data_IF_748440881235
#
_entry.id   IF_748440881235
#
_cell.length_a   1.000
_cell.length_b   1.000
_cell.length_c   1.000
_cell.angle_alpha   90.00
_cell.angle_beta   90.00
_cell.angle_gamma   90.00
#
_symmetry.space_group_name_H-M   'P 1'
#
loop_
_entity.id
_entity.type
_entity.pdbx_description
1 polymer ?
#
# COMPACT_ATOMS: atom_id res chain seq x y z
N UNK A 1 5.43 35.04 21.26
CA UNK A 1 4.33 34.25 21.18
C UNK A 1 4.17 33.77 19.69
N UNK A 2 4.76 32.85 19.33
CA UNK A 2 4.95 32.47 17.98
C UNK A 2 4.06 31.25 17.36
N UNK A 3 2.31 31.44 16.82
CA UNK A 3 2.18 30.28 16.14
C UNK A 3 2.59 29.45 15.26
N UNK A 4 1.91 28.19 16.31
CA UNK A 4 2.45 26.64 16.17
C UNK A 4 1.50 25.98 15.20
N UNK A 5 1.13 26.79 14.76
CA UNK A 5 -0.33 26.15 14.01
C UNK A 5 -0.16 25.83 12.40
N UNK A 6 0.87 25.20 12.18
CA UNK A 6 0.91 24.61 10.48
C UNK A 6 1.90 23.84 9.71
N UNK A 7 1.96 22.33 11.23
CA UNK A 7 3.26 21.21 11.25
C UNK A 7 2.13 19.96 11.10
N UNK A 8 0.68 19.67 10.73
CA UNK A 8 -0.18 18.59 11.08
C UNK A 8 -1.05 18.63 10.09
N UNK A 9 -1.06 18.74 8.95
CA UNK A 9 -2.02 18.23 7.98
C UNK A 9 -1.88 18.51 6.50
N UNK A 10 -0.86 17.04 6.28
CA UNK A 10 0.05 17.17 4.36
C UNK A 10 -1.33 16.63 3.96
N UNK A 11 -2.97 16.30 4.16
CA UNK A 11 -3.87 15.68 3.59
C UNK A 11 -5.30 16.49 3.72
N UNK A 12 -5.16 17.78 3.13
CA UNK A 12 -5.86 18.44 2.62
C UNK A 12 -5.73 18.32 0.95
N UNK A 13 -6.82 17.95 0.80
CA UNK A 13 -6.87 17.66 -1.13
C UNK A 13 -7.09 19.30 -1.62
N UNK A 14 -5.73 19.90 -1.71
CA UNK A 14 -5.17 20.93 -2.24
C UNK A 14 -5.27 20.46 -3.65
N UNK A 15 -6.69 20.08 -4.52
CA UNK A 15 -7.22 19.72 -5.53
C UNK A 15 -7.18 20.96 -6.76
N UNK A 16 -7.71 21.78 -5.66
CA UNK A 16 -9.24 22.75 -6.46
C UNK A 16 -8.25 24.03 -5.86
N UNK A 17 -7.27 25.37 -6.37
CA UNK A 17 -6.86 26.80 -5.84
C UNK A 17 -7.73 27.38 -6.84
N UNK A 18 -8.72 27.16 -7.28
CA UNK A 18 -9.45 27.28 -8.45
C UNK A 18 -10.64 28.31 -7.10
N UNK A 19 -10.54 29.44 -7.28
CA UNK A 19 -11.79 30.32 -6.80
C UNK A 19 -13.10 30.28 -6.70
N UNK A 20 -13.87 29.81 -8.01
CA UNK A 20 -14.75 29.14 -8.38
C UNK A 20 -15.36 27.47 -7.85
N UNK A 21 -14.47 27.23 -7.69
CA UNK A 21 -14.29 25.57 -6.99
C UNK A 21 -14.34 25.60 -5.41
N UNK A 22 -13.70 26.40 -4.63
CA UNK A 22 -13.94 26.79 -3.34
C UNK A 22 -14.95 26.51 -2.91
N UNK A 23 -16.05 27.36 -3.33
CA UNK A 23 -17.65 26.59 -2.72
C UNK A 23 -18.18 25.74 -2.70
N UNK A 24 -17.57 24.69 -3.55
CA UNK A 24 -17.93 23.66 -3.82
C UNK A 24 -16.88 22.38 -3.08
N UNK A 25 -15.79 22.95 -2.42
CA UNK A 25 -14.67 21.84 -2.38
C UNK A 25 -15.20 20.98 -1.33
N UNK A 26 -16.16 20.64 -0.28
CA UNK A 26 -16.86 19.42 0.73
C UNK A 26 -17.42 18.92 0.14
N UNK A 27 -18.60 19.34 -0.89
CA UNK A 27 -19.07 18.35 -1.44
C UNK A 27 -18.13 17.71 -2.36
N UNK A 28 -17.04 18.09 -3.17
CA UNK A 28 -16.30 17.38 -4.06
C UNK A 28 -15.61 16.50 -2.91
N UNK A 29 -15.34 16.59 -1.93
CA UNK A 29 -14.08 15.85 -0.86
C UNK A 29 -14.90 14.65 -0.44
N UNK A 30 -16.67 15.22 0.17
CA UNK A 30 -17.35 13.96 0.26
C UNK A 30 -17.76 13.25 -0.97
N UNK A 31 -18.16 13.62 -2.04
CA UNK A 31 -18.06 12.75 -3.21
C UNK A 31 -17.39 11.72 -3.50
N UNK A 32 -15.75 12.48 -3.39
CA UNK A 32 -14.49 11.69 -3.46
C UNK A 32 -14.50 10.23 -2.53
N UNK A 33 -14.61 10.80 -0.87
CA UNK A 33 -14.46 10.04 -0.09
C UNK A 33 -15.64 8.84 0.09
N UNK A 34 -16.99 8.98 -0.74
CA UNK A 34 -17.90 8.31 -1.25
C UNK A 34 -17.45 7.16 -2.19
N UNK A 35 -16.60 7.64 -3.16
CA UNK A 35 -16.28 6.50 -3.96
C UNK A 35 -15.13 6.24 -3.69
N UNK A 36 -14.16 6.85 -3.03
CA UNK A 36 -13.18 6.04 -2.51
C UNK A 36 -13.72 4.58 -1.41
N UNK A 37 -15.08 4.65 -0.87
CA UNK A 37 -15.61 3.80 -0.11
C UNK A 37 -15.59 2.42 -0.53
N UNK A 38 -15.84 2.68 -1.86
CA UNK A 38 -16.20 1.18 -3.15
C UNK A 38 -14.57 0.84 -3.26
N UNK A 39 -13.53 0.94 -3.26
CA UNK A 39 -11.97 0.53 -3.53
C UNK A 39 -11.68 -0.10 -2.32
N UNK A 40 -12.11 -1.24 -2.78
CA UNK A 40 -11.98 -2.03 -1.79
C UNK A 40 -10.80 -3.44 -1.71
N UNK A 41 -10.33 -4.77 -1.41
CA UNK A 41 -10.11 -5.63 -1.33
C UNK A 41 -10.14 -6.31 -2.94
N UNK A 42 -11.38 -6.51 -2.78
CA UNK A 42 -11.93 -7.28 -3.58
C UNK A 42 -12.06 -6.79 -5.04
N UNK A 43 -12.30 -5.38 -5.38
CA UNK A 43 -12.37 -4.81 -6.13
C UNK A 43 -10.91 -3.66 -6.58
N UNK A 44 -9.88 -3.94 -5.84
CA UNK A 44 -9.02 -3.15 -6.01
C UNK A 44 -8.51 -3.18 -7.31
N UNK A 45 -8.71 -4.37 -8.02
CA UNK A 45 -7.59 -4.73 -9.24
C UNK A 45 -8.60 -3.31 -10.53
N UNK A 46 -10.18 -3.08 -10.41
CA UNK A 46 -10.48 -2.83 -10.96
C UNK A 46 -10.39 -0.99 -11.09
N UNK A 47 -9.77 -0.59 -10.14
CA UNK A 47 -9.49 0.87 -10.22
C UNK A 47 -7.31 0.84 -11.21
N UNK A 48 -7.13 -0.33 -11.33
CA UNK A 48 -5.63 -0.27 -11.89
C UNK A 48 -6.03 -0.40 -13.61
N UNK A 49 -5.88 0.30 -14.06
CA UNK A 49 -5.51 0.29 -15.51
C UNK A 49 -4.17 -0.36 -16.20
N UNK A 50 -3.65 -1.11 -17.06
CA UNK A 50 -2.80 -1.40 -17.42
C UNK A 50 -1.08 -1.51 -17.11
N UNK A 51 -1.30 0.80 -17.26
CA UNK A 51 0.21 0.89 -17.03
C UNK A 51 0.37 0.87 -15.59
N UNK A 52 -0.50 1.65 -14.50
CA UNK A 52 -0.17 1.14 -12.97
C UNK A 52 -0.02 -0.37 -12.65
N UNK A 53 -0.81 -1.32 -13.58
CA UNK A 53 -0.22 -2.83 -13.22
C UNK A 53 1.34 -3.08 -13.67
N UNK A 54 1.65 -2.52 -15.18
CA UNK A 54 3.36 -2.46 -15.11
C UNK A 54 3.65 -1.65 -14.15
N UNK A 55 3.53 -0.53 -14.18
CA UNK A 55 4.56 0.10 -12.85
C UNK A 55 4.17 -0.14 -11.51
N UNK A 56 3.21 -1.32 -11.40
CA UNK A 56 4.00 -1.68 -9.73
C UNK A 56 5.05 -3.01 -9.83
N UNK A 57 4.77 -3.74 -11.09
CA UNK A 57 5.71 -4.99 -11.66
C UNK A 57 7.10 -4.68 -11.73
N UNK A 58 7.17 -3.27 -12.34
CA UNK A 58 8.77 -2.40 -12.65
C UNK A 58 9.25 -2.13 -10.75
N UNK A 59 8.71 -1.14 -10.48
CA UNK A 59 8.89 -1.15 -9.22
C UNK A 59 9.51 -1.88 -8.17
N UNK A 60 8.25 -3.31 -8.06
CA UNK A 60 8.53 -4.38 -7.55
C UNK A 60 10.16 -5.19 -7.78
N UNK A 61 10.09 -5.13 -9.09
CA UNK A 61 11.60 -6.17 -9.89
C UNK A 61 12.53 -5.26 -9.49
N UNK A 62 12.61 -3.78 -9.53
CA UNK A 62 13.91 -2.79 -9.59
C UNK A 62 13.96 -2.77 -8.12
N UNK A 63 13.29 -3.07 -7.07
CA UNK A 63 13.59 -3.22 -5.45
C UNK A 63 14.12 -4.61 -5.10
N UNK A 64 13.99 -5.54 -6.52
CA UNK A 64 14.63 -7.28 -6.52
C UNK A 64 13.78 -7.99 -5.81
N UNK A 65 12.12 -7.38 -5.60
CA UNK A 65 11.41 -8.43 -4.35
C UNK A 65 11.16 -9.16 -5.53
N UNK A 66 10.93 -10.47 -4.25
CA UNK A 66 10.36 -11.46 -5.08
C UNK A 66 8.97 -11.74 -5.33
N UNK A 67 8.04 -11.03 -4.23
CA UNK A 67 6.47 -10.91 -4.30
C UNK A 67 6.55 -9.50 -3.97
N UNK A 68 5.32 -8.48 -4.73
CA UNK A 68 4.77 -7.47 -4.04
C UNK A 68 3.45 -7.84 -3.85
N UNK A 69 3.15 -6.40 -3.07
CA UNK A 69 1.60 -6.80 -2.77
C UNK A 69 1.01 -5.93 -2.02
N UNK A 70 -0.34 -5.24 -2.41
CA UNK A 70 -0.80 -4.47 -2.05
C UNK A 70 -2.43 -4.85 -0.96
N UNK A 71 -1.78 -4.84 0.10
CA UNK A 71 -2.25 -5.18 1.38
C UNK A 71 -3.55 -3.59 1.85
N UNK A 72 -4.59 -3.84 1.47
CA UNK A 72 -5.87 -3.18 1.99
C UNK A 72 -6.33 -3.34 3.25
N UNK A 73 -7.22 -2.55 4.19
CA UNK A 73 -7.90 -2.73 4.81
C UNK A 73 -9.22 -3.37 5.06
N UNK A 74 -9.93 -3.89 5.27
CA UNK A 74 -11.51 -3.62 5.49
C UNK A 74 -12.42 -2.73 6.38
N UNK A 75 -13.74 -2.91 5.99
CA UNK A 75 -14.43 -1.82 6.32
C UNK A 75 -13.98 -1.07 8.18
N UNK A 76 -14.22 -2.44 8.73
CA UNK A 76 -13.52 -2.15 10.40
C UNK A 76 -12.19 -1.99 10.47
N UNK A 77 -11.39 -1.44 9.26
CA UNK A 77 -9.72 -1.64 10.04
C UNK A 77 -8.99 -2.63 10.86
N UNK A 78 -9.97 -3.70 10.70
CA UNK A 78 -9.13 -4.84 11.39
C UNK A 78 -8.55 -5.47 10.81
N UNK A 79 -8.49 -6.05 9.98
CA UNK A 79 -8.06 -6.69 8.97
C UNK A 79 -7.55 -6.20 7.18
N UNK A 80 -6.10 -6.81 7.34
CA UNK A 80 -5.38 -6.63 5.98
C UNK A 80 -5.93 -7.75 4.69
N UNK A 81 -6.45 -7.35 3.70
CA UNK A 81 -6.68 -8.26 2.94
C UNK A 81 -5.65 -8.28 1.56
N UNK A 82 -5.20 -9.01 0.66
CA UNK A 82 -4.78 -8.73 -0.77
C UNK A 82 -5.43 -8.12 -1.50
N UNK A 83 -5.16 -7.21 -2.24
CA UNK A 83 -5.70 -6.19 -3.09
C UNK A 83 -5.63 -6.54 -4.12
N UNK A 84 -4.12 -6.49 -4.43
CA UNK A 84 -2.84 -6.94 -5.63
C UNK A 84 -1.89 -7.53 -5.43
N UNK A 85 -1.36 -8.79 -5.83
CA UNK A 85 -0.65 -9.32 -5.79
C UNK A 85 0.54 -9.16 -7.06
N UNK A 86 1.93 -9.45 -7.16
CA UNK A 86 2.70 -10.11 -7.99
C UNK A 86 3.74 -10.75 -7.60
N UNK A 87 4.22 -12.02 -8.56
CA UNK A 87 5.65 -12.57 -8.07
C UNK A 87 5.02 -14.22 -8.11
N UNK A 88 5.95 -15.45 -7.73
CA UNK A 88 5.72 -16.25 -8.37
C UNK A 88 4.41 -17.03 -7.32
N UNK A 89 3.93 -16.18 -6.14
CA UNK A 89 2.93 -16.99 -5.48
C UNK A 89 1.91 -15.80 -4.92
N UNK A 90 1.65 -14.90 -6.15
CA UNK A 90 0.56 -14.20 -6.36
C UNK A 90 -0.73 -14.66 -5.64
N UNK A 91 -0.99 -15.80 -6.54
CA UNK A 91 -2.41 -16.86 -6.62
C UNK A 91 -2.64 -17.26 -5.45
N UNK A 92 -1.51 -17.65 -4.22
CA UNK A 92 -1.61 -18.38 -2.96
C UNK A 92 -2.25 -17.09 -2.13
N UNK A 93 -1.96 -16.04 -2.51
CA UNK A 93 -2.00 -14.69 -1.45
C UNK A 93 -3.64 -14.16 -1.57
N UNK A 94 -4.08 -14.56 -2.50
CA UNK A 94 -5.65 -14.36 -2.96
C UNK A 94 -6.48 -15.07 -1.72
N UNK A 95 -7.20 -14.11 -0.87
CA UNK A 95 -8.29 -14.44 0.07
C UNK A 95 -7.68 -14.55 1.66
N UNK A 96 -6.13 -14.11 1.41
CA UNK A 96 -5.17 -13.98 2.18
C UNK A 96 -5.74 -12.91 3.58
N UNK A 97 -5.81 -13.11 4.53
CA UNK A 97 -6.30 -12.09 5.84
C UNK A 97 -4.80 -12.31 6.85
N UNK A 98 -4.82 -10.68 6.95
CA UNK A 98 -3.58 -10.21 8.01
C UNK A 98 -4.30 -9.78 9.40
N UNK A 99 -4.77 -9.98 10.54
CA UNK A 99 -4.41 -8.68 11.42
C UNK A 99 -4.31 -7.83 11.73
N UNK A 100 -4.91 -6.50 11.64
CA UNK A 100 -4.26 -4.96 12.19
C UNK A 100 -3.91 -5.10 13.54
N UNK A 101 -4.50 -5.68 14.65
CA UNK A 101 -4.02 -5.38 15.88
C UNK A 101 -2.47 -6.28 16.13
N UNK A 102 -1.70 -7.16 15.26
CA UNK A 102 -0.96 -7.65 15.41
C UNK A 102 0.28 -7.82 14.43
N UNK A 103 1.27 -7.54 14.82
CA UNK A 103 2.55 -7.40 13.88
C UNK A 103 2.64 -6.11 13.83
N UNK A 104 3.72 -6.45 12.72
CA UNK A 104 4.34 -4.89 12.10
C UNK A 104 3.31 -4.11 10.99
N UNK A 105 2.23 -4.89 10.16
CA UNK A 105 1.25 -4.22 9.54
C UNK A 105 0.51 -3.62 10.26
N UNK A 106 0.03 -3.38 11.49
CA UNK A 106 -0.49 -3.02 12.64
C UNK A 106 0.23 -1.75 12.97
N UNK A 107 1.70 -1.87 13.68
CA UNK A 107 2.63 -0.82 14.07
C UNK A 107 2.05 0.35 12.51
N UNK A 108 2.71 -0.33 11.10
CA UNK A 108 2.93 0.67 10.08
C UNK A 108 1.50 1.74 10.29
N UNK A 109 0.58 0.98 9.92
CA UNK A 109 -1.01 1.55 10.03
C UNK A 109 -0.98 2.79 11.24
N UNK A 110 -0.44 2.30 12.70
CA UNK A 110 -0.35 3.41 13.32
C UNK A 110 0.60 4.38 13.50
N UNK A 111 1.84 4.37 12.58
CA UNK A 111 2.74 5.20 12.78
C UNK A 111 2.86 6.24 11.34
N UNK A 112 2.35 5.41 10.24
CA UNK A 112 2.39 6.11 9.20
C UNK A 112 3.69 5.93 8.43
N UNK A 113 4.89 4.86 9.18
CA UNK A 113 5.68 4.83 9.06
C UNK A 113 6.29 3.74 7.88
N UNK A 114 7.13 4.07 6.59
CA UNK A 114 7.86 3.33 6.14
C UNK A 114 8.73 2.42 7.10
N UNK A 115 8.44 0.54 6.96
CA UNK A 115 9.20 -0.35 7.78
C UNK A 115 10.35 -1.41 6.94
N UNK A 116 11.27 -1.17 7.01
CA UNK A 116 12.23 -2.15 6.05
C UNK A 116 12.73 -3.39 7.12
N UNK A 117 12.70 -4.95 7.58
CA UNK A 117 13.17 -5.72 8.23
C UNK A 117 14.05 -7.00 6.98
N UNK A 118 15.45 -6.79 7.28
CA UNK A 118 16.62 -7.96 7.00
C UNK A 118 16.89 -9.17 8.49
N UNK A 119 16.95 -9.78 7.58
CA UNK A 119 17.77 -11.22 8.39
C UNK A 119 16.37 -11.68 9.39
N UNK A 120 15.38 -11.66 8.36
CA UNK A 120 13.92 -12.41 9.46
C UNK A 120 14.37 -14.18 9.61
N UNK A 121 15.14 -14.52 8.58
CA UNK A 121 15.31 -15.90 8.64
C UNK A 121 15.88 -16.30 9.68
N UNK A 122 16.72 -16.12 10.72
CA UNK A 122 17.44 -15.72 11.60
C UNK A 122 16.68 -15.15 13.12
N UNK A 123 15.53 -14.49 12.67
CA UNK A 123 14.50 -14.00 13.68
C UNK A 123 12.94 -14.59 13.52
N UNK A 124 13.28 -16.05 13.69
CA UNK A 124 11.92 -16.55 12.71
C UNK A 124 10.41 -15.98 13.91
N UNK A 125 10.52 -15.30 15.02
CA UNK A 125 9.79 -14.98 15.89
C UNK A 125 8.96 -13.76 15.15
N UNK A 126 9.63 -12.79 14.58
CA UNK A 126 9.12 -11.87 13.89
C UNK A 126 8.54 -12.04 12.85
N UNK A 127 8.75 -13.24 12.01
CA UNK A 127 8.47 -13.43 10.85
C UNK A 127 6.87 -14.00 10.78
N UNK A 128 6.15 -13.62 9.61
CA UNK A 128 4.53 -13.86 9.45
C UNK A 128 4.95 -15.68 9.52
N UNK A 129 4.50 -16.35 10.27
CA UNK A 129 4.54 -17.49 10.55
C UNK A 129 3.10 -18.20 9.18
N UNK A 130 1.89 -17.38 9.13
CA UNK A 130 1.06 -17.32 8.13
C UNK A 130 1.14 -17.19 6.92
N UNK A 131 2.07 -16.00 6.54
CA UNK A 131 2.75 -15.70 5.31
C UNK A 131 3.49 -17.06 5.14
N UNK A 132 4.67 -17.37 5.84
CA UNK A 132 5.24 -18.39 5.46
C UNK A 132 4.80 -19.85 5.35
N UNK A 133 3.86 -20.21 5.93
CA UNK A 133 2.86 -21.38 5.64
C UNK A 133 1.91 -21.46 4.34
N UNK A 134 1.67 -20.14 4.42
CA UNK A 134 1.05 -20.29 2.86
C UNK A 134 1.83 -19.89 1.49
N UNK A 135 2.81 -19.58 1.19
CA UNK A 135 3.26 -19.69 0.63
C UNK A 135 4.25 -20.93 -0.01
N UNK A 136 4.73 -21.63 1.11
CA UNK A 136 5.58 -22.73 1.63
C UNK A 136 6.83 -22.16 1.59
N UNK A 137 7.51 -20.68 1.90
CA UNK A 137 9.03 -20.46 1.82
C UNK A 137 9.08 -19.81 3.02
N UNK A 138 10.03 -19.34 3.35
CA UNK A 138 11.24 -18.66 4.72
C UNK A 138 11.15 -17.63 3.94
N UNK A 139 10.78 -16.20 4.93
CA UNK A 139 10.52 -14.97 4.66
C UNK A 139 11.95 -14.36 4.82
N UNK A 140 13.04 -13.83 4.21
CA UNK A 140 14.05 -13.72 4.56
C UNK A 140 13.97 -11.97 4.57
N UNK A 141 13.47 -11.29 4.43
CA UNK A 141 13.63 -10.19 4.15
C UNK A 141 12.08 -9.36 3.51
N UNK A 142 11.28 -8.29 4.31
CA UNK A 142 10.52 -7.38 3.75
C UNK A 142 10.88 -5.71 3.95
N UNK A 143 10.01 -5.06 3.12
CA UNK A 143 9.50 -3.68 3.44
C UNK A 143 8.28 -3.80 2.87
N UNK A 144 7.68 -2.82 3.77
CA UNK A 144 6.54 -2.68 4.44
C UNK A 144 6.30 -0.65 3.92
N UNK A 145 5.65 -0.37 3.61
CA UNK A 145 5.24 0.95 3.53
C UNK A 145 3.87 1.99 3.35
N UNK A 146 3.38 2.90 4.07
CA UNK A 146 1.68 3.44 4.18
C UNK A 146 1.20 3.24 2.92
N UNK A 147 -0.03 3.14 2.44
CA UNK A 147 -0.69 3.49 1.35
C UNK A 147 -2.29 4.19 1.49
N UNK A 148 -2.21 4.85 1.17
CA UNK A 148 -3.16 5.89 0.73
C UNK A 148 -3.95 6.07 -0.75
N UNK A 149 -5.30 6.16 0.36
CA UNK A 149 -6.19 6.76 -1.15
C UNK A 149 -7.67 7.86 -0.55
N UNK A 150 -7.86 9.08 -0.75
CA UNK A 150 -8.43 10.31 -0.24
C UNK A 150 -8.22 10.36 0.92
N UNK A 151 -6.74 11.07 1.09
CA UNK A 151 -6.11 11.10 1.81
C UNK A 151 -6.28 10.31 2.94
N UNK A 152 -6.47 8.95 2.98
CA UNK A 152 -7.02 8.17 4.07
C UNK A 152 -6.20 7.16 3.67
N UNK A 153 -5.49 6.43 4.95
CA UNK A 153 -4.76 5.52 5.10
C UNK A 153 -5.96 3.83 4.94
N UNK A 154 -5.25 3.35 3.70
CA UNK A 154 -5.85 2.38 3.55
C UNK A 154 -5.57 1.00 3.55
N UNK A 155 -4.34 0.78 3.93
CA UNK A 155 -3.32 -0.41 4.20
C UNK A 155 -1.95 0.02 3.66
N UNK A 156 -1.64 -1.01 3.47
CA UNK A 156 0.62 -1.12 3.30
C UNK A 156 0.66 -1.54 1.70
N UNK A 157 1.57 -1.11 1.24
CA UNK A 157 2.46 -1.85 0.00
C UNK A 157 3.60 -2.60 0.52
N UNK A 158 3.93 -4.05 0.45
CA UNK A 158 4.68 -4.56 1.15
C UNK A 158 5.20 -5.25 -0.25
N UNK A 159 7.05 -5.51 -0.11
CA UNK A 159 7.62 -6.59 -1.06
C UNK A 159 8.24 -7.51 0.32
N UNK A 160 8.44 -8.61 -0.96
CA UNK A 160 8.70 -9.88 0.40
C UNK A 160 9.82 -10.49 -0.21
N UNK A 161 11.10 -11.06 0.11
CA UNK A 161 12.34 -11.90 -0.36
C UNK A 161 12.59 -13.14 1.32
N UNK A 162 12.19 -14.03 -0.45
CA UNK A 162 12.58 -15.64 0.80
C UNK A 162 13.40 -16.29 -0.05
N UNK A 163 13.32 -17.55 0.71
CA UNK A 163 13.77 -18.69 0.40
C UNK A 163 13.06 -19.77 0.23
N UNK A 164 13.01 -21.04 -0.76
CA UNK A 164 12.44 -22.30 -0.44
C UNK A 164 12.79 -23.23 0.65
N UNK A 165 13.28 -23.01 1.44
CA UNK A 165 14.20 -23.65 2.71
C UNK A 165 15.62 -23.75 3.42
N UNK A 166 15.59 -23.73 5.07
CA UNK A 166 16.40 -23.06 5.36
C UNK A 166 18.03 -23.08 5.31
N UNK A 167 18.30 -24.02 4.37
CA UNK A 167 19.40 -24.84 3.72
C UNK A 167 19.63 -23.60 2.29
N UNK A 168 18.98 -23.60 1.84
CA UNK A 168 18.99 -22.49 0.50
C UNK A 168 19.84 -21.29 1.14
N UNK A 169 20.64 -20.52 -0.04
CA UNK A 169 21.16 -19.11 0.61
C UNK A 169 20.02 -17.95 0.25
N UNK A 170 21.08 -17.16 1.56
CA UNK A 170 20.15 -16.14 1.59
C UNK A 170 19.87 -14.86 0.65
N UNK A 171 18.71 -14.61 -0.09
CA UNK A 171 18.63 -13.18 -0.87
C UNK A 171 19.50 -12.36 -0.10
N UNK A 172 19.81 -10.92 -1.09
CA UNK A 172 20.10 -9.80 -0.92
C UNK A 172 19.43 -8.65 0.38
N UNK A 173 19.65 -8.53 1.25
CA UNK A 173 18.88 -7.43 1.75
C UNK A 173 18.26 -6.33 0.84
N UNK A 174 17.04 -6.02 1.44
CA UNK A 174 16.77 -4.88 1.03
C UNK A 174 17.44 -3.54 1.44
N UNK A 175 17.91 -2.82 0.65
CA UNK A 175 18.85 -1.15 0.64
C UNK A 175 17.53 0.06 0.76
N UNK A 176 17.89 1.28 0.72
CA UNK A 176 17.21 2.58 1.38
C UNK A 176 16.74 2.74 -0.12
N UNK A 177 17.01 2.11 -1.32
CA UNK A 177 16.97 2.49 -2.55
C UNK A 177 15.60 1.69 -2.61
N UNK A 178 15.59 0.41 -2.43
CA UNK A 178 13.82 -0.07 -2.34
C UNK A 178 12.89 0.29 -1.41
N UNK A 179 13.30 0.55 -0.37
CA UNK A 179 12.59 1.62 0.66
C UNK A 179 12.08 2.62 -0.50
N UNK A 180 12.60 3.48 -1.44
CA UNK A 180 12.65 4.43 -1.52
C UNK A 180 11.79 4.56 -2.86
N UNK A 181 12.00 3.52 -3.55
CA UNK A 181 11.29 3.27 -4.58
C UNK A 181 9.51 2.77 -4.53
N UNK A 182 9.28 1.75 -3.19
CA UNK A 182 8.02 1.36 -2.38
C UNK A 182 7.20 2.53 -2.64
N UNK A 183 8.25 3.71 -1.45
CA UNK A 183 7.37 4.89 -1.00
C UNK A 183 6.69 5.72 -2.15
N UNK A 184 7.83 5.68 -3.61
CA UNK A 184 7.66 6.54 -4.75
C UNK A 184 6.17 5.37 -5.04
N UNK A 185 6.29 4.67 -5.53
CA UNK A 185 5.28 3.66 -5.83
C UNK A 185 3.65 3.86 -4.85
N UNK A 186 4.01 3.85 -3.99
CA UNK A 186 2.79 4.12 -2.99
C UNK A 186 2.14 5.75 -3.40
N UNK A 187 2.82 6.72 -3.80
CA UNK A 187 2.34 7.58 -3.65
C UNK A 187 2.02 7.69 -5.22
N UNK A 188 2.50 7.44 -6.15
CA UNK A 188 2.03 7.40 -7.25
C UNK A 188 0.68 7.26 -7.39
N UNK A 189 0.69 6.10 -7.01
CA UNK A 189 -0.56 5.24 -7.05
C UNK A 189 -1.86 5.92 -5.98
N UNK A 190 -1.68 6.26 -5.40
CA UNK A 190 -2.44 6.97 -4.44
C UNK A 190 -2.90 8.34 -5.08
N UNK A 191 -1.93 9.31 -6.06
CA UNK A 191 -2.29 10.00 -6.73
C UNK A 191 -3.14 9.74 -7.87
N UNK A 192 -3.16 8.57 -8.40
CA UNK A 192 -3.29 8.16 -9.81
C UNK A 192 -5.03 7.89 -9.26
N UNK A 193 -5.26 7.27 -8.23
CA UNK A 193 -6.18 6.60 -7.74
C UNK A 193 -7.14 8.27 -7.29
N UNK A 194 -6.56 9.07 -6.64
CA UNK A 194 -7.45 10.35 -6.36
C UNK A 194 -7.64 10.80 -7.38
N UNK A 195 -6.89 10.77 -8.67
CA UNK A 195 -7.08 11.48 -10.16
C UNK A 195 -8.18 11.32 -10.69
N UNK A 196 -8.54 9.54 -10.65
CA UNK A 196 -9.30 8.97 -11.27
C UNK A 196 -10.95 9.37 -10.08
N UNK A 197 -11.04 9.19 -9.01
CA UNK A 197 -11.95 9.43 -8.25
C UNK A 197 -12.33 11.04 -7.72
N UNK A 198 -11.68 11.73 -8.25
CA UNK A 198 -11.67 13.31 -8.32
C UNK A 198 -12.17 13.50 -9.53
N UNK A 199 -12.19 12.83 -11.16
CA UNK A 199 -12.95 12.95 -12.15
C UNK A 199 -14.14 12.88 -12.15
N UNK A 200 -14.41 11.45 -11.24
CA UNK A 200 -15.50 10.42 -11.14
C UNK A 200 -16.71 11.37 -10.57
N UNK A 201 -16.21 12.31 -9.54
CA UNK A 201 -16.37 13.38 -8.52
C UNK A 201 -17.35 14.20 -9.22
N UNK A 202 -16.36 15.16 -9.95
CA UNK A 202 -17.38 16.28 -10.88
C UNK A 202 -17.39 15.69 -11.93
N UNK A 203 -17.46 14.55 -12.60
CA UNK A 203 -18.63 13.97 -13.33
C UNK A 203 -17.52 14.08 -15.07
N UNK A 204 -16.52 14.15 -14.68
CA UNK A 204 -15.56 13.55 -16.30
C UNK A 204 -15.43 12.79 -16.34
N UNK A 205 -15.83 12.18 -16.93
CA UNK A 205 -16.11 10.81 -17.64
C UNK A 205 -14.77 10.53 -18.59
N UNK A 206 -13.44 9.61 -17.85
CA UNK A 206 -12.42 8.62 -19.03
C UNK A 206 -13.12 7.96 -20.41
N UNK A 207 -13.27 8.39 -21.56
CA UNK A 207 -13.61 7.67 -22.27
C UNK A 207 -12.56 6.49 -22.48
#
# INVERSE_FOLDING_TARGET
>A
MSSYADLGNTTSMRWLPDPRVAPHAQAIEERVGNFAAHIRPATFTEFMDPLMVRLAGDCFRDAGAHEGVFWLADREQKNLYCGYSQGPHADKLNSMKVPVDTGLSGMILATQQPFCENNLSQNRAAASSALESRLGVIVCCRVLVPFFIAGKMRGVLAAYKYKPTLDDPEPCSFDQEAVEELNLLSRLFGRLLDHKLLCAAIGLEED
#
